data_IF_901501848244
#
_entry.id   IF_901501848244
#
_cell.length_a   1.000
_cell.length_b   1.000
_cell.length_c   1.000
_cell.angle_alpha   90.00
_cell.angle_beta   90.00
_cell.angle_gamma   90.00
#
_symmetry.space_group_name_H-M   'P 1'
#
loop_
_entity.id
_entity.type
_entity.pdbx_description
1 polymer ?
#
# COMPACT_ATOMS: atom_id res chain seq x y z
N UNK A 1 7.74 18.89 -8.38
CA UNK A 1 7.51 17.62 -8.53
C UNK A 1 5.98 16.94 -7.85
N UNK A 2 5.78 16.22 -8.34
CA UNK A 2 4.54 15.14 -8.19
C UNK A 2 4.34 14.86 -6.84
N UNK A 3 3.27 14.66 -6.92
CA UNK A 3 2.30 13.35 -5.47
C UNK A 3 2.38 11.92 -5.94
N UNK A 4 3.36 11.20 -5.65
CA UNK A 4 3.73 9.88 -6.02
C UNK A 4 2.13 8.71 -5.02
N UNK A 5 1.49 8.15 -5.14
CA UNK A 5 0.80 7.52 -4.42
C UNK A 5 1.13 5.74 -4.92
N UNK A 6 1.68 4.86 -3.64
CA UNK A 6 2.22 3.31 -4.47
C UNK A 6 0.89 2.71 -3.63
N UNK A 7 0.64 1.74 -3.75
CA UNK A 7 -0.15 0.78 -3.85
C UNK A 7 0.42 -0.42 -3.38
N UNK A 8 0.25 -1.31 -1.99
CA UNK A 8 0.22 -2.76 -1.91
C UNK A 8 -0.81 -3.18 -1.75
N UNK A 9 -0.76 -4.42 -2.70
CA UNK A 9 -1.62 -5.46 -2.36
C UNK A 9 -1.65 -6.91 -1.63
N UNK A 10 -2.26 -7.17 -0.69
CA UNK A 10 -1.95 -8.67 -0.43
C UNK A 10 -3.22 -9.75 -0.49
N UNK A 11 -3.77 -10.73 -0.54
CA UNK A 11 -4.55 -11.63 -0.06
C UNK A 11 -3.95 -12.94 0.82
N UNK A 12 -4.33 -13.04 2.22
CA UNK A 12 -4.05 -13.95 3.07
C UNK A 12 -4.42 -15.29 2.95
N UNK A 13 -4.04 -16.03 3.02
CA UNK A 13 -4.08 -17.11 3.20
C UNK A 13 -6.39 -17.45 4.22
N UNK A 14 -6.36 -18.55 4.10
CA UNK A 14 -8.00 -18.54 4.70
C UNK A 14 -8.18 -17.91 6.13
N UNK A 15 -8.78 -17.53 6.77
CA UNK A 15 -8.94 -16.92 8.08
C UNK A 15 -7.55 -16.29 8.67
N UNK A 16 -6.65 -15.58 7.84
CA UNK A 16 -6.01 -14.84 7.91
C UNK A 16 -5.60 -13.34 7.77
N UNK A 17 -7.00 -12.72 7.01
CA UNK A 17 -7.17 -11.57 6.71
C UNK A 17 -6.71 -10.70 7.91
N UNK A 18 -7.07 -11.05 9.28
CA UNK A 18 -6.92 -9.72 10.12
C UNK A 18 -5.24 -9.54 10.69
N UNK A 19 -4.60 -11.08 10.47
CA UNK A 19 -3.24 -10.92 10.91
C UNK A 19 -2.47 -10.41 10.02
N UNK A 20 -3.02 -10.39 8.17
CA UNK A 20 -2.32 -9.87 7.41
C UNK A 20 -2.48 -8.33 7.63
N UNK A 21 -3.47 -7.68 8.06
CA UNK A 21 -3.96 -6.66 8.07
C UNK A 21 -2.91 -6.02 9.38
N UNK A 22 -2.93 -6.59 10.35
CA UNK A 22 -1.97 -6.55 11.80
C UNK A 22 -0.61 -6.18 11.45
N UNK A 23 -0.08 -7.49 10.44
CA UNK A 23 1.13 -7.76 9.77
C UNK A 23 1.35 -6.39 9.27
N UNK A 24 0.72 -5.80 8.46
CA UNK A 24 0.72 -4.80 6.79
C UNK A 24 0.75 -3.38 8.41
N UNK A 25 0.16 -3.36 9.57
CA UNK A 25 -0.05 -1.76 9.71
C UNK A 25 1.13 -2.06 11.02
N UNK A 26 1.82 -2.88 11.46
CA UNK A 26 2.49 -2.75 12.35
C UNK A 26 4.16 -2.60 11.45
N UNK A 27 4.01 -2.07 10.00
CA UNK A 27 5.17 -2.13 9.21
C UNK A 27 5.70 -0.63 9.16
N UNK A 28 6.56 -0.25 9.70
CA UNK A 28 6.95 1.09 9.62
C UNK A 28 7.44 1.35 8.20
N UNK A 29 8.07 2.46 7.73
CA UNK A 29 8.46 3.06 6.63
C UNK A 29 9.57 4.46 7.26
N UNK A 30 10.54 4.50 6.78
CA UNK A 30 11.83 4.99 7.01
C UNK A 30 12.20 5.97 5.14
N UNK A 31 12.26 6.82 4.92
CA UNK A 31 11.16 8.06 5.39
C UNK A 31 9.78 7.90 5.79
N UNK A 32 9.18 8.18 6.87
CA UNK A 32 7.74 8.09 6.72
C UNK A 32 6.63 8.66 5.25
N UNK A 33 5.73 8.51 4.52
CA UNK A 33 4.74 9.15 4.16
C UNK A 33 3.91 9.96 4.35
N UNK A 34 3.74 11.02 3.68
CA UNK A 34 2.67 12.24 4.24
C UNK A 34 1.56 11.11 4.59
N UNK A 35 0.76 10.64 4.10
CA UNK A 35 -0.20 10.18 4.67
C UNK A 35 -0.28 7.91 4.17
N UNK A 36 -0.99 7.31 5.27
CA UNK A 36 -1.08 6.21 4.98
C UNK A 36 -2.47 5.69 5.25
N UNK A 37 -3.01 4.47 4.00
CA UNK A 37 -4.26 4.42 4.47
C UNK A 37 -4.59 2.67 4.11
N UNK A 38 -5.14 2.29 5.30
CA UNK A 38 -5.55 0.49 5.15
C UNK A 38 -6.65 0.19 4.90
N UNK A 39 -6.79 -0.66 3.77
CA UNK A 39 -8.28 -1.18 3.87
C UNK A 39 -8.47 -2.43 3.04
N UNK A 40 -10.15 -3.07 3.65
CA UNK A 40 -10.09 -4.31 3.57
C UNK A 40 -11.21 -4.54 2.64
N UNK A 41 -11.09 -5.94 1.93
CA UNK A 41 -12.14 -6.19 0.86
C UNK A 41 -12.66 -7.71 0.81
N UNK A 42 -13.91 -8.39 0.61
CA UNK A 42 -13.74 -9.38 0.72
C UNK A 42 -12.60 -10.35 -0.09
N UNK A 43 -12.86 -11.74 0.39
CA UNK A 43 -11.57 -12.85 -0.22
C UNK A 43 -10.15 -12.26 0.81
N UNK A 44 -10.32 -12.06 1.92
CA UNK A 44 -8.77 -11.82 2.62
C UNK A 44 -7.80 -10.71 2.14
N UNK A 45 -8.35 -9.81 1.48
CA UNK A 45 -7.78 -9.03 0.72
C UNK A 45 -7.60 -7.89 2.10
N UNK A 46 -6.18 -7.28 1.74
CA UNK A 46 -5.76 -6.22 2.37
C UNK A 46 -5.06 -5.13 1.60
N UNK A 47 -5.30 -3.91 1.34
CA UNK A 47 -4.77 -2.69 0.60
C UNK A 47 -4.13 -2.03 1.40
N UNK A 48 -2.78 -1.63 1.33
CA UNK A 48 -2.24 -0.05 1.92
C UNK A 48 -1.71 0.71 0.67
N UNK A 49 -2.74 1.80 0.81
CA UNK A 49 -1.94 2.84 0.06
C UNK A 49 -1.08 4.10 0.74
N UNK A 50 0.78 4.39 0.16
CA UNK A 50 0.80 5.26 0.61
C UNK A 50 1.00 6.58 -0.44
N UNK A 51 1.49 7.83 0.23
CA UNK A 51 1.18 8.93 -0.23
C UNK A 51 2.59 9.80 -0.39
N UNK A 52 3.64 10.50 -0.80
CA UNK A 52 4.28 10.69 -1.50
C UNK A 52 4.73 12.46 -2.13
N UNK A 53 4.60 13.37 -1.11
CA UNK A 53 4.77 14.54 -2.17
C UNK A 53 6.21 14.75 -2.07
N UNK A 54 6.41 15.79 -3.31
CA UNK A 54 7.27 16.14 -3.73
C UNK A 54 8.62 14.83 -4.28
N UNK A 55 7.62 14.00 -5.33
CA UNK A 55 8.39 12.70 -5.24
C UNK A 55 8.52 12.47 -6.75
N UNK A 56 9.45 11.87 -7.50
CA UNK A 56 9.39 11.21 -9.09
C UNK A 56 8.82 9.98 -8.89
N UNK A 57 8.03 9.37 -10.05
CA UNK A 57 7.05 8.16 -10.12
C UNK A 57 8.73 7.06 -9.90
N UNK A 58 10.02 7.78 -10.46
CA UNK A 58 10.91 6.91 -10.44
C UNK A 58 11.75 7.01 -8.74
N UNK A 59 11.52 7.66 -7.96
CA UNK A 59 12.16 8.09 -6.82
C UNK A 59 12.35 6.22 -6.12
N UNK A 60 13.36 6.07 -5.49
CA UNK A 60 13.10 4.85 -4.19
C UNK A 60 12.65 5.36 -3.11
N UNK A 61 11.32 4.88 -3.15
CA UNK A 61 10.35 5.23 -2.01
C UNK A 61 10.09 3.76 -1.17
N UNK A 62 9.98 4.11 0.19
CA UNK A 62 9.89 2.76 1.02
C UNK A 62 8.62 2.30 0.69
N UNK A 63 8.79 0.57 0.51
CA UNK A 63 7.44 0.01 0.31
C UNK A 63 7.13 -0.81 1.28
N UNK A 64 6.14 -1.74 1.55
CA UNK A 64 6.03 -2.46 2.33
C UNK A 64 6.87 -3.65 1.56
N UNK A 65 7.50 -4.60 2.24
CA UNK A 65 7.75 -5.79 1.98
C UNK A 65 6.75 -7.08 1.85
N UNK A 66 7.33 -7.94 1.30
CA UNK A 66 6.77 -9.33 1.15
C UNK A 66 6.31 -9.76 2.45
N UNK A 67 4.58 -10.24 3.16
CA UNK A 67 4.56 -10.83 4.79
C UNK A 67 4.94 -12.10 4.26
N UNK A 68 5.44 -12.65 5.58
CA UNK A 68 5.50 -14.39 5.75
C UNK A 68 4.64 -15.22 4.88
N UNK A 69 5.10 -16.10 4.16
CA UNK A 69 4.85 -16.87 2.59
C UNK A 69 3.26 -17.40 3.54
N UNK A 70 3.36 -17.95 4.80
CA UNK A 70 2.19 -19.39 5.15
C UNK A 70 0.85 -17.75 5.41
N UNK A 71 1.30 -16.74 5.34
CA UNK A 71 -0.10 -15.12 5.68
C UNK A 71 -0.59 -15.40 3.91
N UNK A 72 0.29 -15.86 3.19
CA UNK A 72 -0.48 -15.26 1.91
C UNK A 72 -1.20 -16.60 0.98
N UNK A 73 -2.18 -16.17 0.76
CA UNK A 73 -2.45 -16.80 -0.73
C UNK A 73 -2.15 -16.91 -1.90
N UNK A 74 -1.21 -15.62 -2.55
CA UNK A 74 -0.60 -15.25 -3.24
C UNK A 74 0.41 -14.37 -3.45
N UNK A 75 1.18 -14.13 -3.75
CA UNK A 75 2.45 -12.83 -4.15
C UNK A 75 1.98 -11.45 -4.17
N UNK A 76 1.95 -10.99 -3.55
CA UNK A 76 1.84 -9.51 -2.89
C UNK A 76 2.01 -8.46 -4.16
N UNK A 77 1.11 -7.58 -4.50
CA UNK A 77 1.33 -6.78 -5.35
C UNK A 77 1.65 -5.22 -5.21
N UNK A 78 2.17 -4.48 -6.45
CA UNK A 78 2.85 -3.34 -5.91
C UNK A 78 2.76 -2.38 -7.55
N UNK A 79 1.97 -1.45 -7.21
CA UNK A 79 1.76 0.32 -8.30
C UNK A 79 2.36 1.11 -7.66
N UNK A 80 2.24 1.86 -8.49
CA UNK A 80 3.16 3.58 -8.45
C UNK A 80 1.99 4.13 -9.43
N UNK A 81 1.70 5.49 -8.68
CA UNK A 81 0.78 6.19 -9.52
C UNK A 81 1.10 7.57 -9.55
N UNK A 82 0.96 8.79 -10.42
CA UNK A 82 1.61 9.46 -10.24
C UNK A 82 0.04 10.40 -10.23
N UNK A 83 -0.27 11.47 -8.97
CA UNK A 83 -1.46 12.13 -9.30
C UNK A 83 -1.36 13.21 -10.29
N UNK A 84 -3.02 13.06 -10.56
CA UNK A 84 -3.29 14.04 -11.79
C UNK A 84 -3.60 15.60 -10.72
N UNK A 85 -3.00 16.77 -11.39
CA UNK A 85 -3.02 17.69 -10.06
C UNK A 85 -4.59 18.66 -10.90
N UNK A 86 -4.79 18.38 -12.03
CA UNK A 86 -6.03 19.12 -12.46
C UNK A 86 -6.78 18.43 -12.67
N UNK A 87 -7.18 17.40 -11.78
CA UNK A 87 -8.75 16.52 -11.62
C UNK A 87 -9.94 17.70 -10.67
N UNK A 88 -10.59 18.31 -11.18
CA UNK A 88 -11.88 18.76 -10.38
C UNK A 88 -12.39 17.83 -9.24
N UNK A 89 -12.27 18.83 -8.29
CA UNK A 89 -13.49 18.22 -6.74
C UNK A 89 -14.26 17.66 -6.79
N UNK A 90 -14.21 16.19 -6.13
CA UNK A 90 -15.74 15.28 -6.01
C UNK A 90 -16.78 16.34 -6.04
N UNK A 91 -17.38 16.10 -6.59
CA UNK A 91 -19.31 16.65 -6.89
C UNK A 91 -19.60 16.36 -5.23
#
# INVERSE_FOLDING_TARGET
MATVALMWEARAARGRGAQLLAWARARELSPAPTRREAFTAPGERVLVITWWENAALSADLPELPPPPDELLARPVHRWRFERVEDMPPAA
#
